data_IF_077625603291
#
_entry.id   IF_077625603291
#
_cell.length_a   1.000
_cell.length_b   1.000
_cell.length_c   1.000
_cell.angle_alpha   90.00
_cell.angle_beta   90.00
_cell.angle_gamma   90.00
#
_symmetry.space_group_name_H-M   'P 1'
#
loop_
_entity.id
_entity.type
_entity.pdbx_description
1 polymer ?
2 non-polymer ?
3 water ?
#
# COMPACT_ATOMS: atom_id res chain seq x y z
N UNK A 14 23.66 -11.38 5.74
CA UNK A 14 23.39 -11.61 7.18
C UNK A 14 21.93 -11.28 7.48
N UNK A 15 21.30 -12.08 8.33
CA UNK A 15 19.86 -12.01 8.52
C UNK A 15 19.50 -11.27 9.78
N UNK A 16 18.77 -10.16 9.62
CA UNK A 16 18.32 -9.38 10.77
C UNK A 16 16.81 -9.29 10.73
N UNK A 17 16.18 -10.15 11.52
CA UNK A 17 14.73 -10.22 11.57
C UNK A 17 14.21 -8.89 12.11
N UNK A 18 13.14 -8.38 11.49
CA UNK A 18 12.54 -7.11 11.89
C UNK A 18 13.31 -5.90 11.39
N UNK A 19 14.19 -6.09 10.40
CA UNK A 19 15.00 -5.01 9.91
C UNK A 19 14.29 -4.19 8.83
N UNK A 20 13.14 -4.67 8.35
CA UNK A 20 12.36 -4.02 7.33
C UNK A 20 10.88 -3.93 7.75
N UNK A 21 10.29 -5.06 8.09
CA UNK A 21 8.89 -5.11 8.52
C UNK A 21 8.78 -4.62 9.94
N UNK A 22 8.06 -3.51 10.11
CA UNK A 22 7.94 -2.87 11.42
C UNK A 22 8.82 -1.66 11.61
N UNK A 23 9.74 -1.41 10.69
CA UNK A 23 10.66 -0.27 10.78
C UNK A 23 10.00 1.00 10.22
N UNK A 24 10.15 2.16 10.91
CA UNK A 24 9.54 3.39 10.39
C UNK A 24 10.23 3.91 9.15
N UNK A 25 9.45 4.58 8.32
CA UNK A 25 9.93 5.25 7.12
C UNK A 25 11.15 6.16 7.36
N UNK A 26 11.15 6.91 8.45
CA UNK A 26 12.28 7.79 8.75
C UNK A 26 13.56 7.02 8.97
N UNK A 27 13.48 5.86 9.61
CA UNK A 27 14.68 5.05 9.80
C UNK A 27 15.20 4.48 8.49
N UNK A 28 14.30 4.12 7.58
CA UNK A 28 14.72 3.69 6.27
C UNK A 28 15.50 4.76 5.58
N UNK A 29 15.06 6.03 5.70
CA UNK A 29 15.79 7.16 5.13
C UNK A 29 17.18 7.28 5.78
N UNK A 30 17.26 7.18 7.11
CA UNK A 30 18.57 7.14 7.81
C UNK A 30 19.52 6.10 7.25
N UNK A 31 19.00 4.90 7.00
CA UNK A 31 19.82 3.79 6.58
C UNK A 31 20.18 3.76 5.10
N UNK A 32 19.25 4.08 4.21
CA UNK A 32 19.44 3.82 2.77
C UNK A 32 19.32 5.05 1.87
N UNK A 33 18.89 6.18 2.45
CA UNK A 33 18.62 7.40 1.69
C UNK A 33 17.16 7.59 1.31
N UNK A 34 16.31 6.56 1.44
CA UNK A 34 14.92 6.65 0.95
C UNK A 34 13.93 5.97 1.90
N UNK A 35 12.67 6.43 1.91
CA UNK A 35 11.64 5.90 2.83
C UNK A 35 11.24 4.40 2.63
N UNK A 36 11.37 3.89 1.42
CA UNK A 36 11.21 2.45 1.18
C UNK A 36 12.55 1.84 0.89
N UNK A 37 12.84 0.68 1.54
CA UNK A 37 14.02 -0.07 1.21
C UNK A 37 13.98 -0.44 -0.26
N UNK A 38 15.15 -0.56 -0.89
CA UNK A 38 15.20 -1.00 -2.27
C UNK A 38 14.54 -2.35 -2.44
N UNK A 39 14.70 -3.23 -1.46
CA UNK A 39 14.13 -4.58 -1.59
C UNK A 39 12.62 -4.47 -1.76
N UNK A 40 12.04 -3.42 -1.18
CA UNK A 40 10.61 -3.23 -1.23
C UNK A 40 10.24 -2.57 -2.54
N UNK A 41 11.04 -1.63 -2.99
CA UNK A 41 10.80 -1.01 -4.28
C UNK A 41 10.93 -2.02 -5.42
N UNK A 42 11.85 -2.97 -5.28
CA UNK A 42 12.02 -4.03 -6.29
C UNK A 42 10.82 -4.97 -6.40
N UNK A 43 10.08 -5.10 -5.31
CA UNK A 43 8.89 -5.93 -5.27
C UNK A 43 7.84 -5.25 -6.14
N UNK A 44 7.71 -3.94 -5.98
CA UNK A 44 6.77 -3.20 -6.79
C UNK A 44 7.22 -3.26 -8.26
N UNK A 45 8.51 -3.12 -8.54
CA UNK A 45 8.96 -3.17 -9.92
C UNK A 45 8.70 -4.51 -10.55
N UNK A 46 8.91 -5.57 -9.77
CA UNK A 46 8.67 -6.91 -10.29
C UNK A 46 7.19 -7.10 -10.65
N UNK A 47 6.30 -6.67 -9.75
CA UNK A 47 4.86 -6.76 -10.04
C UNK A 47 4.53 -5.95 -11.30
N UNK A 48 5.09 -4.76 -11.39
CA UNK A 48 4.75 -3.81 -12.43
C UNK A 48 5.33 -4.28 -13.76
N UNK A 49 6.51 -4.87 -13.73
CA UNK A 49 7.17 -5.29 -14.96
C UNK A 49 6.62 -6.58 -15.57
N UNK A 50 6.18 -7.51 -14.71
CA UNK A 50 6.02 -8.94 -15.08
C UNK A 50 4.72 -9.59 -14.66
N UNK A 51 3.96 -8.96 -13.76
CA UNK A 51 2.80 -9.58 -13.08
C UNK A 51 1.45 -8.90 -13.33
N UNK A 52 1.42 -7.86 -14.14
CA UNK A 52 0.19 -7.11 -14.38
C UNK A 52 -0.92 -7.86 -15.16
N UNK A 53 -0.61 -9.04 -15.70
CA UNK A 53 -1.63 -9.93 -16.30
C UNK A 53 -2.17 -11.00 -15.34
N UNK A 54 -1.85 -10.88 -14.06
CA UNK A 54 -2.28 -11.85 -13.10
C UNK A 54 -3.64 -11.41 -12.51
N UNK A 55 -4.69 -12.19 -12.79
CA UNK A 55 -6.06 -11.82 -12.39
C UNK A 55 -6.15 -11.76 -10.88
N UNK A 56 -6.76 -10.71 -10.36
CA UNK A 56 -6.92 -10.61 -8.91
C UNK A 56 -5.65 -10.32 -8.12
N UNK A 57 -4.64 -9.75 -8.74
CA UNK A 57 -3.47 -9.26 -8.01
C UNK A 57 -3.92 -8.32 -6.88
N UNK A 58 -3.36 -8.55 -5.70
CA UNK A 58 -3.71 -7.91 -4.43
C UNK A 58 -4.96 -8.46 -3.76
N UNK A 59 -5.75 -9.23 -4.50
CA UNK A 59 -6.97 -9.82 -3.93
C UNK A 59 -6.76 -11.28 -3.58
N UNK A 60 -6.38 -12.10 -4.56
CA UNK A 60 -6.12 -13.54 -4.31
C UNK A 60 -4.91 -13.74 -3.41
N UNK A 61 -5.02 -14.67 -2.45
CA UNK A 61 -3.99 -14.93 -1.45
C UNK A 61 -2.82 -15.60 -2.07
N UNK A 62 -1.62 -15.24 -1.61
CA UNK A 62 -0.42 -15.99 -1.94
C UNK A 62 -0.29 -17.16 -0.97
N UNK A 63 0.87 -17.80 -0.93
CA UNK A 63 1.11 -18.93 -0.02
C UNK A 63 1.99 -18.49 1.14
N UNK A 64 1.46 -18.65 2.35
CA UNK A 64 2.10 -18.18 3.58
C UNK A 64 3.62 -18.46 3.64
N UNK A 65 4.02 -19.70 3.35
CA UNK A 65 5.42 -20.13 3.50
C UNK A 65 6.34 -19.44 2.51
N UNK A 66 5.85 -19.29 1.29
CA UNK A 66 6.48 -18.43 0.32
C UNK A 66 6.45 -16.91 0.65
N UNK A 67 5.37 -16.43 1.26
CA UNK A 67 5.28 -15.04 1.67
C UNK A 67 6.34 -14.83 2.77
N UNK A 68 6.42 -15.77 3.71
CA UNK A 68 7.41 -15.73 4.79
C UNK A 68 8.83 -15.80 4.24
N UNK A 69 9.11 -16.71 3.31
CA UNK A 69 10.45 -16.73 2.68
C UNK A 69 10.83 -15.37 2.07
N UNK A 70 9.87 -14.69 1.43
CA UNK A 70 10.17 -13.39 0.81
C UNK A 70 10.43 -12.33 1.87
N UNK A 71 9.68 -12.35 2.96
CA UNK A 71 9.98 -11.42 4.06
C UNK A 71 11.44 -11.61 4.50
N UNK A 72 11.86 -12.87 4.60
CA UNK A 72 13.17 -13.21 5.11
C UNK A 72 14.27 -12.79 4.15
N UNK A 73 14.05 -12.94 2.85
CA UNK A 73 15.01 -12.44 1.90
C UNK A 73 15.12 -10.92 2.00
N UNK A 74 13.99 -10.24 2.28
CA UNK A 74 13.96 -8.78 2.40
C UNK A 74 14.74 -8.30 3.63
N UNK A 75 14.80 -9.14 4.67
CA UNK A 75 15.39 -8.73 5.94
C UNK A 75 16.83 -9.21 6.09
N UNK A 76 17.38 -9.68 4.96
CA UNK A 76 18.81 -9.71 4.74
C UNK A 76 19.43 -8.32 4.76
N UNK A 77 20.63 -8.27 5.32
CA UNK A 77 21.40 -7.06 5.45
C UNK A 77 21.61 -6.35 4.12
N UNK A 78 21.90 -7.09 3.04
CA UNK A 78 21.99 -6.45 1.71
C UNK A 78 20.58 -6.09 1.23
N UNK A 79 20.39 -4.82 0.89
CA UNK A 79 19.09 -4.30 0.43
C UNK A 79 18.89 -4.52 -1.06
N UNK A 80 18.56 -5.75 -1.40
CA UNK A 80 18.43 -6.16 -2.77
C UNK A 80 17.84 -7.54 -2.71
N UNK A 81 16.76 -7.74 -3.46
CA UNK A 81 16.14 -9.03 -3.53
C UNK A 81 15.80 -9.29 -4.97
N UNK A 82 16.02 -10.53 -5.40
CA UNK A 82 15.70 -10.95 -6.75
C UNK A 82 14.44 -11.76 -6.69
N UNK A 83 13.40 -11.23 -7.31
CA UNK A 83 12.05 -11.76 -7.18
C UNK A 83 11.64 -12.71 -8.29
N UNK A 84 12.51 -12.90 -9.28
CA UNK A 84 12.18 -13.71 -10.45
C UNK A 84 11.88 -15.14 -10.09
N UNK A 85 10.85 -15.66 -10.76
CA UNK A 85 10.32 -16.96 -10.48
C UNK A 85 9.24 -16.91 -9.43
N UNK A 86 9.04 -15.78 -8.73
CA UNK A 86 8.06 -15.76 -7.63
C UNK A 86 6.63 -15.55 -8.15
N UNK A 87 5.68 -16.21 -7.51
CA UNK A 87 4.25 -15.95 -7.81
C UNK A 87 3.93 -14.50 -7.46
N UNK A 88 3.21 -13.85 -8.36
CA UNK A 88 2.78 -12.46 -8.20
C UNK A 88 1.99 -12.26 -6.92
N UNK A 89 1.25 -13.30 -6.52
CA UNK A 89 0.33 -13.18 -5.40
C UNK A 89 1.06 -13.22 -4.06
N UNK A 90 2.20 -13.91 -4.03
CA UNK A 90 3.03 -13.94 -2.83
C UNK A 90 3.66 -12.55 -2.63
N UNK A 91 4.19 -12.01 -3.73
CA UNK A 91 4.84 -10.73 -3.75
C UNK A 91 3.83 -9.64 -3.38
N UNK A 92 2.61 -9.75 -3.91
CA UNK A 92 1.58 -8.73 -3.70
C UNK A 92 1.17 -8.76 -2.25
N UNK A 93 0.97 -9.97 -1.72
CA UNK A 93 0.63 -10.17 -0.32
C UNK A 93 1.75 -9.73 0.60
N UNK A 94 3.00 -10.01 0.23
CA UNK A 94 4.10 -9.54 1.04
C UNK A 94 4.03 -8.01 1.09
N UNK A 95 3.80 -7.40 -0.04
CA UNK A 95 3.66 -5.94 -0.06
C UNK A 95 2.62 -5.40 0.88
N UNK A 96 1.46 -6.04 0.88
CA UNK A 96 0.41 -5.71 1.85
C UNK A 96 0.85 -5.87 3.31
N UNK A 97 1.52 -6.98 3.62
CA UNK A 97 2.08 -7.17 4.95
C UNK A 97 3.09 -6.04 5.30
N UNK A 98 3.92 -5.65 4.34
CA UNK A 98 4.82 -4.56 4.59
C UNK A 98 4.10 -3.34 5.18
N UNK A 99 3.05 -2.85 4.51
CA UNK A 99 2.30 -1.66 4.96
C UNK A 99 1.51 -1.91 6.27
N UNK A 100 1.05 -3.15 6.42
CA UNK A 100 0.36 -3.59 7.60
C UNK A 100 1.28 -3.55 8.81
N UNK A 101 2.54 -3.92 8.62
CA UNK A 101 3.48 -4.02 9.75
C UNK A 101 4.16 -2.69 10.07
N UNK A 102 4.03 -1.69 9.21
CA UNK A 102 4.51 -0.34 9.54
C UNK A 102 4.01 0.05 10.91
N UNK A 103 4.86 0.75 11.71
CA UNK A 103 4.47 1.03 13.10
C UNK A 103 3.34 2.06 13.19
N UNK A 104 3.16 2.81 12.12
CA UNK A 104 2.13 3.82 12.00
C UNK A 104 1.61 3.62 10.56
N UNK A 105 0.28 3.67 10.33
CA UNK A 105 -0.19 3.46 8.94
C UNK A 105 0.43 4.44 7.97
N UNK A 106 0.63 4.05 6.71
CA UNK A 106 1.08 4.98 5.69
C UNK A 106 0.20 6.26 5.72
N UNK A 107 -1.09 6.06 5.84
CA UNK A 107 -2.02 7.15 5.77
C UNK A 107 -2.07 8.00 7.06
N UNK A 108 -1.38 7.56 8.11
CA UNK A 108 -1.58 8.03 9.48
C UNK A 108 -2.96 7.61 9.99
N UNK A 109 -3.08 7.60 11.30
CA UNK A 109 -4.27 7.13 11.96
C UNK A 109 -5.45 8.05 11.81
N UNK A 110 -5.20 9.34 11.54
CA UNK A 110 -6.26 10.34 11.52
C UNK A 110 -7.09 10.30 10.21
N UNK A 111 -6.44 9.95 9.10
CA UNK A 111 -7.04 10.14 7.78
C UNK A 111 -8.24 9.28 7.54
N UNK A 112 -8.36 8.14 8.21
CA UNK A 112 -9.55 7.35 7.95
C UNK A 112 -10.72 8.21 8.43
N UNK A 113 -10.54 8.91 9.55
CA UNK A 113 -11.56 9.81 10.08
C UNK A 113 -11.77 11.06 9.23
N UNK A 114 -10.70 11.62 8.67
CA UNK A 114 -10.79 12.79 7.81
C UNK A 114 -11.48 12.44 6.51
N UNK A 115 -11.18 11.26 5.96
CA UNK A 115 -11.91 10.81 4.78
C UNK A 115 -13.41 10.67 5.09
N UNK A 116 -13.75 10.19 6.28
CA UNK A 116 -15.15 10.10 6.66
C UNK A 116 -15.84 11.46 6.63
N UNK A 117 -15.22 12.45 7.26
CA UNK A 117 -15.74 13.83 7.26
C UNK A 117 -15.91 14.35 5.85
N UNK A 118 -14.96 14.06 4.99
CA UNK A 118 -15.03 14.44 3.60
C UNK A 118 -16.32 13.89 2.99
N UNK A 119 -16.59 12.60 3.16
CA UNK A 119 -17.82 12.00 2.61
C UNK A 119 -19.05 12.46 3.39
N UNK A 120 -18.93 12.78 4.68
CA UNK A 120 -20.05 13.40 5.42
C UNK A 120 -20.38 14.87 5.04
N UNK A 121 -19.42 15.67 4.60
CA UNK A 121 -19.67 17.13 4.47
C UNK A 121 -19.34 17.77 3.14
N UNK A 122 -18.23 17.37 2.55
CA UNK A 122 -17.78 17.91 1.28
C UNK A 122 -18.63 17.35 0.14
N UNK A 123 -19.05 18.22 -0.81
CA UNK A 123 -19.85 17.79 -1.97
C UNK A 123 -19.09 17.06 -3.07
N UNK A 124 -19.80 16.16 -3.75
CA UNK A 124 -19.23 15.22 -4.70
C UNK A 124 -18.05 15.84 -5.42
N UNK A 125 -18.33 16.92 -6.16
CA UNK A 125 -17.35 17.57 -7.06
C UNK A 125 -16.17 18.27 -6.36
N UNK A 126 -16.19 18.33 -5.03
CA UNK A 126 -15.05 18.90 -4.29
C UNK A 126 -14.28 17.87 -3.48
N UNK A 127 -14.69 16.61 -3.55
CA UNK A 127 -14.09 15.62 -2.67
C UNK A 127 -12.65 15.33 -3.02
N UNK A 128 -12.35 15.20 -4.29
CA UNK A 128 -10.98 14.92 -4.73
C UNK A 128 -10.05 15.98 -4.14
N UNK A 129 -10.50 17.22 -4.32
CA UNK A 129 -9.83 18.40 -3.81
C UNK A 129 -9.65 18.38 -2.29
N UNK A 130 -10.66 17.97 -1.53
CA UNK A 130 -10.51 17.87 -0.09
C UNK A 130 -9.56 16.70 0.28
N UNK A 131 -9.56 15.66 -0.55
CA UNK A 131 -8.68 14.50 -0.35
C UNK A 131 -7.22 14.90 -0.59
N UNK A 132 -6.97 15.70 -1.64
CA UNK A 132 -5.61 16.18 -1.89
C UNK A 132 -5.16 17.10 -0.75
N UNK A 133 -6.04 18.00 -0.32
CA UNK A 133 -5.75 18.84 0.86
C UNK A 133 -5.35 17.98 2.11
N UNK A 134 -6.12 16.95 2.41
CA UNK A 134 -5.83 16.09 3.58
C UNK A 134 -4.46 15.38 3.50
N UNK A 135 -4.17 14.83 2.34
CA UNK A 135 -2.90 14.20 2.00
C UNK A 135 -1.65 15.08 2.07
N UNK A 136 -1.79 16.36 1.74
CA UNK A 136 -0.67 17.29 1.77
C UNK A 136 -0.21 17.53 3.21
N UNK A 137 -1.07 17.19 4.16
CA UNK A 137 -0.77 17.27 5.59
C UNK A 137 -0.01 16.05 6.15
N UNK A 138 0.20 15.00 5.35
CA UNK A 138 0.99 13.83 5.79
C UNK A 138 2.48 14.20 5.88
N UNK A 139 3.24 13.51 6.76
CA UNK A 139 4.69 13.69 6.78
C UNK A 139 5.33 13.48 5.41
N UNK A 140 6.48 14.10 5.23
CA UNK A 140 7.22 14.01 3.98
C UNK A 140 7.35 12.59 3.47
N UNK A 141 7.86 11.72 4.34
CA UNK A 141 8.17 10.34 3.97
C UNK A 141 6.92 9.64 3.47
N UNK A 142 5.87 9.73 4.27
CA UNK A 142 4.60 9.18 3.88
C UNK A 142 4.10 9.68 2.54
N UNK A 143 4.23 10.99 2.28
CA UNK A 143 3.87 11.58 0.98
C UNK A 143 4.69 11.03 -0.19
N UNK A 144 5.99 10.83 -0.01
CA UNK A 144 6.80 10.23 -1.07
C UNK A 144 6.30 8.82 -1.35
N UNK A 145 6.06 8.06 -0.29
CA UNK A 145 5.70 6.63 -0.45
C UNK A 145 4.32 6.49 -1.08
N UNK A 146 3.36 7.25 -0.58
CA UNK A 146 2.02 7.30 -1.15
C UNK A 146 1.99 7.68 -2.64
N UNK A 147 2.79 8.66 -3.03
CA UNK A 147 2.95 9.01 -4.46
C UNK A 147 3.46 7.84 -5.28
N UNK A 148 4.53 7.21 -4.83
CA UNK A 148 5.10 6.07 -5.55
C UNK A 148 4.11 4.89 -5.65
N UNK A 149 3.40 4.65 -4.55
CA UNK A 149 2.39 3.64 -4.50
C UNK A 149 1.20 3.92 -5.42
N UNK A 150 0.72 5.17 -5.42
CA UNK A 150 -0.46 5.52 -6.22
C UNK A 150 -0.17 5.39 -7.70
N UNK A 151 1.01 5.82 -8.13
CA UNK A 151 1.37 5.64 -9.54
C UNK A 151 1.51 4.18 -9.90
N UNK A 152 2.06 3.39 -8.96
CA UNK A 152 2.18 1.95 -9.13
C UNK A 152 0.79 1.31 -9.27
N UNK A 153 -0.11 1.61 -8.33
CA UNK A 153 -1.43 1.00 -8.34
C UNK A 153 -2.19 1.45 -9.60
N UNK A 154 -1.98 2.70 -9.97
CA UNK A 154 -2.49 3.23 -11.24
C UNK A 154 -2.03 2.39 -12.46
N UNK A 155 -0.74 2.06 -12.52
CA UNK A 155 -0.28 1.13 -13.57
C UNK A 155 -1.04 -0.20 -13.54
N UNK A 156 -1.33 -0.71 -12.34
CA UNK A 156 -2.04 -2.00 -12.17
C UNK A 156 -3.44 -1.91 -12.82
N UNK A 157 -4.14 -0.85 -12.46
CA UNK A 157 -5.48 -0.59 -12.96
C UNK A 157 -5.54 -0.30 -14.48
N UNK A 158 -4.47 0.28 -15.03
CA UNK A 158 -4.27 0.39 -16.50
C UNK A 158 -4.40 -0.95 -17.24
N UNK A 159 -3.96 -2.03 -16.58
CA UNK A 159 -3.97 -3.38 -17.14
C UNK A 159 -5.25 -4.14 -16.67
N UNK A 160 -6.29 -3.39 -16.33
CA UNK A 160 -7.57 -3.97 -15.90
C UNK A 160 -8.18 -5.01 -16.84
N UNK A 161 -8.00 -4.87 -18.15
CA UNK A 161 -8.62 -5.82 -19.11
C UNK A 161 -8.02 -7.21 -18.89
N UNK A 162 -6.80 -7.25 -18.36
CA UNK A 162 -6.08 -8.50 -18.12
C UNK A 162 -6.26 -9.00 -16.70
N UNK A 163 -6.12 -8.11 -15.71
CA UNK A 163 -6.07 -8.53 -14.29
C UNK A 163 -7.36 -8.30 -13.51
N UNK A 164 -8.29 -7.58 -14.13
CA UNK A 164 -9.62 -7.33 -13.60
C UNK A 164 -9.64 -6.49 -12.30
N UNK A 165 -8.58 -5.71 -12.07
CA UNK A 165 -8.51 -4.90 -10.88
C UNK A 165 -8.83 -3.44 -11.19
N UNK A 166 -10.05 -3.02 -10.87
CA UNK A 166 -10.46 -1.62 -10.94
C UNK A 166 -9.87 -0.83 -9.76
N UNK A 167 -9.90 0.51 -9.84
CA UNK A 167 -9.54 1.32 -8.69
C UNK A 167 -10.27 0.90 -7.46
N UNK A 168 -11.56 0.64 -7.60
CA UNK A 168 -12.36 0.16 -6.49
C UNK A 168 -11.92 -1.23 -5.97
N UNK A 169 -11.60 -2.16 -6.86
CA UNK A 169 -11.13 -3.51 -6.44
C UNK A 169 -9.80 -3.47 -5.67
N UNK A 170 -8.89 -2.62 -6.14
CA UNK A 170 -7.62 -2.41 -5.45
C UNK A 170 -7.86 -1.75 -4.11
N UNK A 171 -8.67 -0.70 -4.10
CA UNK A 171 -8.93 0.07 -2.89
C UNK A 171 -9.45 -0.82 -1.76
N UNK A 172 -10.43 -1.64 -2.09
CA UNK A 172 -11.09 -2.48 -1.07
C UNK A 172 -10.10 -3.47 -0.44
N UNK A 173 -9.13 -3.92 -1.24
CA UNK A 173 -8.10 -4.88 -0.83
C UNK A 173 -6.88 -4.25 -0.13
N UNK A 174 -6.57 -3.00 -0.48
CA UNK A 174 -5.42 -2.31 0.08
C UNK A 174 -5.73 -1.38 1.26
N UNK A 175 -6.91 -0.78 1.34
CA UNK A 175 -7.22 0.17 2.46
C UNK A 175 -6.85 -0.35 3.85
N UNK A 176 -7.16 -1.61 4.16
CA UNK A 176 -6.89 -1.95 5.57
C UNK A 176 -5.41 -1.83 5.96
N UNK A 177 -4.53 -2.19 5.02
CA UNK A 177 -3.11 -2.18 5.28
C UNK A 177 -2.49 -0.79 5.21
N UNK A 178 -3.05 0.07 4.36
CA UNK A 178 -2.56 1.42 4.17
C UNK A 178 -3.09 2.34 5.24
N UNK A 179 -4.28 2.03 5.76
CA UNK A 179 -4.93 2.84 6.77
C UNK A 179 -4.88 2.26 8.16
N UNK A 180 -4.53 0.97 8.27
CA UNK A 180 -4.62 0.17 9.50
C UNK A 180 -6.03 0.18 10.04
N UNK A 181 -6.98 -0.22 9.21
CA UNK A 181 -8.39 -0.21 9.65
C UNK A 181 -8.58 -1.33 10.71
N UNK A 182 -9.39 -1.07 11.74
CA UNK A 182 -9.65 -2.04 12.80
C UNK A 182 -10.59 -3.12 12.27
N UNK A 183 -10.01 -4.15 11.64
CA UNK A 183 -10.76 -5.17 10.95
C UNK A 183 -10.78 -6.49 11.72
N UNK A 184 -11.91 -7.19 11.63
CA UNK A 184 -12.13 -8.46 12.31
C UNK A 184 -11.51 -9.60 11.49
N UNK A 204 -18.36 -1.40 16.10
CA UNK A 204 -18.74 0.01 16.11
C UNK A 204 -19.05 0.56 14.68
N UNK A 205 -20.21 1.21 14.54
CA UNK A 205 -20.60 1.81 13.24
C UNK A 205 -19.58 2.83 12.70
N UNK A 206 -19.02 3.66 13.59
CA UNK A 206 -18.07 4.70 13.20
C UNK A 206 -16.82 4.09 12.55
N UNK A 207 -16.32 3.00 13.13
CA UNK A 207 -15.21 2.21 12.56
C UNK A 207 -15.50 1.62 11.17
N UNK A 208 -16.69 1.04 11.02
CA UNK A 208 -17.14 0.56 9.72
C UNK A 208 -17.28 1.71 8.74
N UNK A 209 -17.85 2.81 9.19
CA UNK A 209 -17.91 4.03 8.35
C UNK A 209 -16.54 4.56 7.88
N UNK A 210 -15.56 4.53 8.78
CA UNK A 210 -14.20 4.91 8.43
C UNK A 210 -13.58 3.96 7.38
N UNK A 211 -13.84 2.67 7.56
CA UNK A 211 -13.43 1.67 6.60
C UNK A 211 -13.97 1.99 5.23
N UNK A 212 -15.26 2.23 5.15
CA UNK A 212 -15.88 2.51 3.86
C UNK A 212 -15.39 3.83 3.24
N UNK A 213 -15.24 4.84 4.09
CA UNK A 213 -14.76 6.15 3.65
C UNK A 213 -13.34 6.05 3.10
N UNK A 214 -12.48 5.33 3.83
CA UNK A 214 -11.06 5.17 3.47
C UNK A 214 -10.90 4.43 2.13
N UNK A 215 -11.75 3.42 1.94
CA UNK A 215 -11.81 2.63 0.72
C UNK A 215 -12.27 3.48 -0.44
N UNK A 216 -13.38 4.16 -0.24
CA UNK A 216 -13.89 5.07 -1.25
C UNK A 216 -12.84 6.14 -1.58
N UNK A 217 -12.27 6.76 -0.55
CA UNK A 217 -11.29 7.81 -0.77
C UNK A 217 -10.09 7.30 -1.52
N UNK A 218 -9.62 6.11 -1.15
CA UNK A 218 -8.46 5.50 -1.81
C UNK A 218 -8.74 5.15 -3.30
N UNK A 219 -9.92 4.59 -3.55
CA UNK A 219 -10.40 4.29 -4.90
C UNK A 219 -10.39 5.56 -5.76
N UNK A 220 -10.99 6.62 -5.23
CA UNK A 220 -10.97 7.93 -5.89
C UNK A 220 -9.51 8.30 -6.25
N UNK A 221 -8.60 8.16 -5.29
CA UNK A 221 -7.21 8.55 -5.47
C UNK A 221 -6.50 7.76 -6.56
N UNK A 222 -6.69 6.44 -6.53
CA UNK A 222 -6.11 5.58 -7.55
C UNK A 222 -6.70 5.94 -8.92
N UNK A 223 -8.01 6.13 -8.97
CA UNK A 223 -8.66 6.49 -10.23
C UNK A 223 -7.97 7.71 -10.89
N UNK A 224 -7.29 8.56 -10.11
CA UNK A 224 -6.36 9.59 -10.63
C UNK A 224 -4.99 9.64 -9.89
X LIG B 1 17.67 -4.50 5.54
X LIG C 1 5.61 -7.69 -19.34
X LIG D 1 9.51 -12.77 9.33
X LIG E 1 6.59 4.97 10.17
#
# INVERSE_FOLDING_TARGET
MHHHHHHSSGRENLYFQGSVFGVPLTVNVQRTGQPLPQSIQQAMRYLRNHCLDQVGLFRKSGVKSRIQALRQMNEGAIDCVNYEGQSAYDVADMLKQYFRDLPEPLMTNKLSETFLQIYQYVPKDQRLQAIKAAIMLLPDENREVLQTLLYFLSDVTAAVKENQMTPTNLAVCLAPSLFHLNTLKRENSSPRVMQRKQSLGKPDQKDLNENLAATQGLAHMIAECKKL
UNX UNK
UNX UNK
UNX UNK
UNX UNK
#
